data_IF_902245076795
#
_entry.id   IF_902245076795
#
_cell.length_a   1.000
_cell.length_b   1.000
_cell.length_c   1.000
_cell.angle_alpha   90.00
_cell.angle_beta   90.00
_cell.angle_gamma   90.00
#
_symmetry.space_group_name_H-M   'P 1'
#
loop_
_entity.id
_entity.type
_entity.pdbx_description
1 polymer ?
#
# COMPACT_ATOMS: atom_id res chain seq x y z
N UNK A 1 9.26 19.58 -28.00
CA UNK A 1 7.76 19.16 -27.79
C UNK A 1 7.68 18.65 -26.79
N UNK A 2 6.42 19.29 -25.72
CA UNK A 2 6.75 19.15 -24.44
C UNK A 2 6.03 17.78 -24.41
N UNK A 3 6.54 16.39 -23.68
CA UNK A 3 6.10 14.86 -23.51
C UNK A 3 4.78 15.54 -22.85
N UNK A 4 3.48 14.92 -23.97
CA UNK A 4 2.17 14.76 -23.72
C UNK A 4 2.00 13.25 -23.10
N UNK A 5 0.67 13.17 -21.65
CA UNK A 5 0.16 12.67 -20.90
C UNK A 5 0.37 11.31 -21.37
N UNK A 6 1.22 10.18 -21.53
CA UNK A 6 1.01 8.50 -22.00
C UNK A 6 0.77 7.75 -20.93
N UNK A 7 0.42 7.02 -21.07
CA UNK A 7 -0.65 5.93 -20.16
C UNK A 7 0.79 5.45 -19.09
N UNK A 8 0.80 6.04 -17.74
CA UNK A 8 1.73 5.68 -17.05
C UNK A 8 2.54 7.30 -16.05
N UNK A 9 1.18 8.12 -16.47
CA UNK A 9 1.73 9.42 -15.62
C UNK A 9 1.70 8.93 -14.19
N UNK A 10 2.68 9.30 -13.45
CA UNK A 10 2.83 9.23 -11.67
C UNK A 10 2.12 10.24 -11.37
N UNK A 11 0.88 10.01 -10.19
CA UNK A 11 0.38 10.90 -9.52
C UNK A 11 1.21 11.54 -8.84
N UNK A 12 2.74 11.68 -8.58
CA UNK A 12 3.32 12.11 -7.88
C UNK A 12 3.75 13.74 -8.22
N UNK A 13 3.74 14.81 -7.47
CA UNK A 13 3.94 15.65 -7.58
C UNK A 13 5.59 16.15 -8.29
N UNK A 14 6.37 15.34 -7.67
CA UNK A 14 7.52 15.15 -8.95
C UNK A 14 8.33 13.69 -9.05
N UNK A 15 9.15 13.91 -10.45
CA UNK A 15 10.16 12.93 -10.50
C UNK A 15 10.75 12.30 -9.57
N UNK A 16 11.44 12.54 -8.94
CA UNK A 16 12.37 12.07 -7.67
C UNK A 16 11.41 11.51 -6.87
N UNK A 17 10.80 11.62 -6.62
CA UNK A 17 9.35 11.03 -5.81
C UNK A 17 8.73 9.76 -6.34
N UNK A 18 8.63 10.22 -7.57
CA UNK A 18 8.33 8.60 -8.24
C UNK A 18 9.31 7.25 -8.22
N UNK A 19 10.21 8.01 -8.31
CA UNK A 19 11.54 7.31 -8.65
C UNK A 19 11.89 6.48 -7.28
N UNK A 20 11.73 7.10 -6.19
CA UNK A 20 11.53 6.37 -5.09
C UNK A 20 10.68 5.83 -4.86
N UNK A 21 9.70 5.73 -4.78
CA UNK A 21 7.89 5.40 -4.84
C UNK A 21 8.10 4.04 -5.47
N UNK A 22 9.18 3.77 -6.92
CA UNK A 22 8.88 2.60 -7.46
C UNK A 22 10.11 1.43 -7.35
N UNK A 23 11.05 2.14 -6.65
CA UNK A 23 12.07 1.32 -6.08
C UNK A 23 11.44 0.53 -4.95
N UNK A 24 10.73 1.34 -4.05
CA UNK A 24 10.10 0.83 -2.46
C UNK A 24 9.03 -0.04 -3.37
N UNK A 25 8.26 0.38 -4.55
CA UNK A 25 6.87 -0.71 -4.79
C UNK A 25 7.42 -1.96 -5.16
N UNK A 26 8.11 -2.02 -5.94
CA UNK A 26 8.88 -2.88 -6.69
C UNK A 26 9.42 -4.03 -5.90
N UNK A 27 10.45 -3.51 -5.01
CA UNK A 27 11.06 -4.32 -3.61
C UNK A 27 10.35 -4.92 -2.87
N UNK A 28 9.02 -4.27 -2.75
CA UNK A 28 7.52 -4.31 -1.73
C UNK A 28 6.92 -5.64 -2.62
N UNK A 29 6.75 -5.80 -4.33
CA UNK A 29 6.11 -6.92 -5.10
C UNK A 29 7.02 -8.10 -5.04
N UNK A 30 8.01 -7.48 -4.71
CA UNK A 30 9.12 -8.48 -5.15
C UNK A 30 9.02 -9.92 -4.05
N UNK A 31 9.47 -9.20 -2.67
CA UNK A 31 8.94 -9.39 -1.46
C UNK A 31 7.23 -10.42 -1.07
N UNK A 32 6.34 -9.72 -1.65
CA UNK A 32 5.58 -10.71 -1.26
C UNK A 32 4.85 -11.35 -2.63
N UNK A 33 5.80 -11.48 -3.88
CA UNK A 33 5.81 -12.68 -4.83
C UNK A 33 6.58 -13.89 -4.37
N UNK A 34 7.28 -13.44 -3.51
CA UNK A 34 8.49 -14.93 -2.84
C UNK A 34 7.98 -15.58 -1.76
N UNK A 35 6.97 -14.39 -1.18
CA UNK A 35 6.55 -15.24 0.11
C UNK A 35 5.51 -16.18 -0.01
N UNK A 36 5.93 -17.52 0.89
CA UNK A 36 5.38 -18.41 1.21
C UNK A 36 3.88 -18.79 2.03
N UNK A 37 3.85 -17.24 2.18
CA UNK A 37 2.38 -17.14 2.91
C UNK A 37 1.56 -17.64 2.43
N UNK A 38 0.07 -18.55 3.28
CA UNK A 38 -1.08 -18.51 2.73
C UNK A 38 -1.84 -17.26 2.15
N UNK A 39 -2.67 -17.37 1.36
CA UNK A 39 -3.83 -16.25 0.79
C UNK A 39 -4.95 -16.22 2.08
N UNK A 40 -5.09 -15.57 2.46
CA UNK A 40 -5.99 -15.24 3.37
C UNK A 40 -7.18 -14.73 2.54
N UNK A 41 -8.32 -15.36 3.11
CA UNK A 41 -10.03 -15.42 2.72
C UNK A 41 -9.95 -13.43 2.89
N UNK A 42 -10.71 -12.69 2.23
CA UNK A 42 -10.85 -11.44 1.81
C UNK A 42 -12.24 -11.26 3.44
N UNK A 43 -12.80 -11.69 3.50
CA UNK A 43 -13.56 -11.81 4.89
C UNK A 43 -12.76 -12.08 6.08
N UNK A 44 -11.89 -12.81 6.21
CA UNK A 44 -10.43 -12.99 7.40
C UNK A 44 -10.13 -11.72 7.41
N UNK A 45 -9.39 -10.71 6.05
CA UNK A 45 -8.87 -9.90 6.03
C UNK A 45 -9.24 -8.83 6.84
N UNK A 46 -11.00 -8.65 6.50
CA UNK A 46 -12.21 -7.54 6.67
C UNK A 46 -12.27 -7.53 8.65
N UNK A 47 -11.92 -8.81 8.72
CA UNK A 47 -12.63 -8.95 10.04
C UNK A 47 -11.18 -8.74 11.20
N UNK A 48 -10.28 -8.84 10.61
CA UNK A 48 -8.80 -8.43 10.76
C UNK A 48 -8.83 -6.90 11.33
N UNK A 49 -9.20 -6.32 10.13
CA UNK A 49 -9.05 -4.71 9.84
C UNK A 49 -9.89 -3.83 10.93
N UNK A 50 -10.93 -4.45 11.27
CA UNK A 50 -12.23 -3.93 12.01
C UNK A 50 -11.97 -4.40 13.19
N UNK A 51 -11.16 -4.92 13.74
CA UNK A 51 -10.63 -5.47 14.94
C UNK A 51 -9.14 -4.90 15.16
N UNK A 52 -8.94 -4.22 14.18
CA UNK A 52 -7.51 -3.39 14.56
C UNK A 52 -8.31 -1.73 15.23
N UNK A 53 -9.07 -1.33 14.17
CA UNK A 53 -10.16 -0.35 13.94
C UNK A 53 -10.39 0.28 15.05
N UNK A 54 -11.62 -1.22 15.58
CA UNK A 54 -11.65 -0.83 17.39
C UNK A 54 -11.21 -0.91 18.66
N UNK A 55 -10.05 -1.55 18.32
CA UNK A 55 -8.62 -1.05 19.18
C UNK A 55 -8.47 -0.12 19.22
N UNK A 56 -8.51 0.84 18.27
CA UNK A 56 -7.51 2.00 18.32
C UNK A 56 -8.59 3.31 18.44
N UNK A 57 -9.64 2.96 18.12
CA UNK A 57 -10.93 3.46 19.09
C UNK A 57 -10.84 3.88 20.35
N UNK A 58 -10.98 2.51 21.39
CA UNK A 58 -10.38 2.93 22.44
C UNK A 58 -9.39 2.97 23.18
N UNK A 59 -8.31 3.19 22.37
CA UNK A 59 -6.92 3.80 22.82
C UNK A 59 -7.39 5.18 22.83
N UNK A 60 -7.49 5.53 21.61
CA UNK A 60 -8.37 7.09 21.21
C UNK A 60 -9.08 7.62 22.83
N UNK A 61 -10.56 6.57 23.41
CA UNK A 61 -11.14 7.29 23.86
C UNK A 61 -10.60 7.38 25.29
N UNK A 62 -9.45 6.32 25.89
CA UNK A 62 -8.91 5.79 26.72
C UNK A 62 -7.70 7.09 27.04
N UNK A 63 -7.40 8.28 26.16
CA UNK A 63 -6.78 9.19 26.11
C UNK A 63 -7.47 10.40 26.24
#
# INVERSE_FOLDING_TARGET
>A
MPKHDSPGVSSLKTHKQAEQYELWFREKVEAAAASRQPITPHDDVMASARKIIESAKVRRKMA
#
